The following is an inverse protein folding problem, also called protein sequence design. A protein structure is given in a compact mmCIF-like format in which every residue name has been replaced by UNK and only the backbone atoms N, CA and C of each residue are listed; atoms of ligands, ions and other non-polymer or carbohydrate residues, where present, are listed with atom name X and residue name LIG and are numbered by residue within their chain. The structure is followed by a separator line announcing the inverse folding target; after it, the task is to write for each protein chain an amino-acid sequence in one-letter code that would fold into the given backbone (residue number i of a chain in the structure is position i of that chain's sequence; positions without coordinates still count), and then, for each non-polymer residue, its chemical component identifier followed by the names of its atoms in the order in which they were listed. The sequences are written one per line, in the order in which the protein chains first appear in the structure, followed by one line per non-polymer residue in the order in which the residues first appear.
data_IF_300558699278
#
_entry.id   IF_300558699278
#
_cell.length_a   1.000
_cell.length_b   1.000
_cell.length_c   1.000
_cell.angle_alpha   90.00
_cell.angle_beta   90.00
_cell.angle_gamma   90.00
#
_symmetry.space_group_name_H-M   'P 1'
#
loop_
_entity.id
_entity.type
_entity.pdbx_description
1 polymer ?
#
# COMPACT_ATOMS: atom_id res chain seq x y z
N UNK A 1 6.38 14.82 -12.81
CA UNK A 1 7.87 14.67 -12.07
C UNK A 1 7.71 12.88 -11.83
N UNK A 2 8.88 12.51 -11.97
CA UNK A 2 9.53 11.22 -12.08
C UNK A 2 10.21 11.05 -11.07
N UNK A 3 10.29 10.61 -9.90
CA UNK A 3 11.27 10.40 -8.31
C UNK A 3 12.35 8.98 -9.03
N UNK A 4 13.05 9.11 -8.79
CA UNK A 4 14.04 7.89 -8.75
C UNK A 4 14.22 7.21 -7.59
N UNK A 5 14.02 6.10 -7.28
CA UNK A 5 14.37 5.32 -6.12
C UNK A 5 15.52 4.31 -6.38
N UNK A 6 16.41 4.06 -5.51
CA UNK A 6 17.61 3.32 -5.05
C UNK A 6 17.20 2.38 -4.58
N UNK A 7 16.97 0.80 -4.97
CA UNK A 7 16.72 -0.27 -4.43
C UNK A 7 16.98 -1.28 -5.30
N UNK A 8 17.04 -2.44 -4.53
CA UNK A 8 18.31 -3.13 -5.03
C UNK A 8 16.62 -3.94 -6.02
N UNK A 9 16.64 -4.40 -7.44
CA UNK A 9 15.85 -5.23 -8.15
C UNK A 9 15.21 -6.41 -7.21
N UNK A 10 14.11 -6.83 -7.01
CA UNK A 10 13.68 -8.19 -6.17
C UNK A 10 12.29 -8.86 -7.27
N UNK A 11 12.87 -9.67 -7.80
CA UNK A 11 11.57 -10.37 -8.30
C UNK A 11 10.49 -10.88 -7.49
N UNK A 12 9.73 -10.46 -7.83
CA UNK A 12 8.09 -10.45 -6.88
C UNK A 12 6.72 -10.53 -8.03
N UNK A 13 5.61 -11.24 -7.68
CA UNK A 13 4.74 -11.33 -8.30
C UNK A 13 3.46 -10.51 -7.13
N UNK A 14 2.40 -10.28 -7.77
CA UNK A 14 1.78 -9.11 -6.82
C UNK A 14 0.72 -10.73 -6.54
N UNK A 15 1.07 -11.91 -6.60
CA UNK A 15 0.96 -12.99 -5.73
C UNK A 15 0.88 -13.36 -4.28
N UNK A 16 2.72 -12.76 -4.50
CA UNK A 16 3.31 -12.82 -3.39
C UNK A 16 3.23 -11.99 -2.24
N UNK A 17 2.74 -10.76 -2.60
CA UNK A 17 2.13 -10.30 -1.77
C UNK A 17 1.14 -10.54 -0.22
N UNK A 18 1.89 -10.16 1.11
CA UNK A 18 0.46 -10.62 2.02
C UNK A 18 0.49 -9.31 2.77
N UNK A 19 -0.66 -9.11 3.33
CA UNK A 19 -1.14 -8.59 4.04
C UNK A 19 -0.72 -8.49 5.65
N UNK A 20 -1.14 -7.49 6.82
CA UNK A 20 -1.25 -7.40 7.96
C UNK A 20 -1.52 -5.92 8.56
N UNK A 21 -2.29 -6.52 9.82
CA UNK A 21 -2.06 -5.61 10.78
C UNK A 21 -1.25 -5.32 11.66
N UNK A 22 -0.92 -4.05 12.23
CA UNK A 22 -0.24 -3.50 13.66
C UNK A 22 1.30 -3.99 13.48
N UNK A 23 1.95 -3.73 12.44
CA UNK A 23 3.12 -3.63 12.15
C UNK A 23 4.00 -2.25 12.69
N UNK A 24 5.24 -2.61 13.38
CA UNK A 24 5.66 -1.27 13.44
C UNK A 24 6.19 -0.73 12.27
N UNK A 25 6.54 0.35 12.04
CA UNK A 25 7.40 1.77 10.92
C UNK A 25 8.52 0.72 10.16
N UNK A 26 8.11 0.22 8.72
CA UNK A 26 9.36 -0.35 8.09
C UNK A 26 9.77 1.04 7.77
N UNK A 27 11.23 -0.02 7.21
CA UNK A 27 12.05 1.12 6.26
C UNK A 27 11.52 1.69 5.05
N UNK A 28 11.07 2.72 4.46
CA UNK A 28 10.45 3.31 3.36
C UNK A 28 11.75 3.97 2.56
N UNK A 29 11.10 3.71 0.91
CA UNK A 29 11.90 4.26 -0.50
C UNK A 29 11.30 5.17 -0.36
N UNK A 30 9.74 6.01 0.32
CA UNK A 30 9.66 6.79 0.00
C UNK A 30 8.30 7.20 1.31
N UNK A 31 8.62 8.20 1.64
CA UNK A 31 7.61 8.69 2.94
C UNK A 31 6.48 9.82 1.99
N UNK A 32 5.63 9.89 2.26
CA UNK A 32 4.53 10.76 2.05
C UNK A 32 3.57 11.40 3.24
N UNK A 33 3.47 12.53 4.17
CA UNK A 33 2.81 12.37 4.97
C UNK A 33 1.39 13.39 5.10
N UNK A 34 0.72 13.09 5.45
CA UNK A 34 -0.59 13.55 4.85
C UNK A 34 -1.68 14.25 6.45
N UNK A 35 -2.23 14.73 6.13
CA UNK A 35 -3.60 15.13 7.89
C UNK A 35 -4.56 14.90 6.70
N UNK A 36 -5.51 14.28 7.31
CA UNK A 36 -6.81 13.74 6.36
C UNK A 36 -7.67 13.70 8.05
N UNK A 37 -8.70 14.83 7.87
CA UNK A 37 -9.95 15.41 8.68
C UNK A 37 -9.56 15.10 10.57
N UNK A 38 -8.11 15.74 10.75
CA UNK A 38 -7.69 15.25 11.97
C UNK A 38 -7.08 14.28 12.47
N UNK A 39 -6.97 13.05 11.23
CA UNK A 39 -6.14 12.03 11.49
C UNK A 39 -4.38 12.60 10.90
N UNK A 40 -3.59 11.41 11.79
CA UNK A 40 -2.01 12.35 10.86
C UNK A 40 -2.04 10.85 9.87
N UNK A 41 -1.76 10.88 9.03
CA UNK A 41 -1.63 9.43 8.10
C UNK A 41 -0.12 9.57 7.68
N UNK A 42 0.54 8.36 7.34
CA UNK A 42 1.90 8.20 6.94
C UNK A 42 1.59 6.89 5.63
N UNK A 43 1.68 7.73 4.33
CA UNK A 43 2.14 6.65 3.19
C UNK A 43 3.38 6.69 3.32
N UNK A 44 3.98 5.00 3.02
CA UNK A 44 5.08 4.26 2.83
C UNK A 44 5.12 3.44 1.97
N UNK A 45 5.95 4.24 1.12
CA UNK A 45 6.60 3.33 -0.26
C UNK A 45 7.71 2.09 0.54
N UNK A 46 7.21 0.79 0.14
CA UNK A 46 7.90 -0.20 0.29
C UNK A 46 8.39 -0.81 -0.43
N UNK A 47 9.97 -1.57 -0.78
CA UNK A 47 10.50 -2.43 -2.23
C UNK A 47 9.36 -3.23 -3.00
N UNK A 48 7.98 -3.29 -2.18
CA UNK A 48 7.01 -4.60 -2.93
C UNK A 48 5.82 -3.69 -2.24
N UNK A 49 5.59 -2.93 -3.24
CA UNK A 49 4.11 -2.29 -2.32
C UNK A 49 4.17 -1.39 -1.17
N UNK A 50 3.48 -1.37 -0.23
CA UNK A 50 3.30 -0.47 1.05
C UNK A 50 3.01 -0.92 2.29
N UNK A 51 3.16 0.50 3.09
CA UNK A 51 2.35 0.59 4.51
C UNK A 51 1.73 1.87 4.54
N UNK A 52 0.68 1.80 5.51
CA UNK A 52 0.21 3.09 5.95
C UNK A 52 -0.10 3.06 7.06
N UNK A 53 0.36 4.44 7.81
CA UNK A 53 0.54 4.51 9.09
C UNK A 53 -0.82 5.50 9.70
N UNK A 54 -1.64 5.56 10.01
CA UNK A 54 -2.81 6.10 10.98
C UNK A 54 -2.64 6.30 12.16
N UNK A 55 -2.49 7.41 12.44
CA UNK A 55 -2.47 8.25 14.05
C UNK A 55 -3.74 9.44 14.15
N UNK A 56 -4.81 9.28 15.26
CA UNK A 56 -5.62 9.75 15.78
C UNK A 56 -6.21 9.71 16.76
N UNK A 57 -6.40 11.01 18.13
CA UNK A 57 -6.61 10.90 19.67
C UNK A 57 -7.11 9.80 19.93
N UNK A 58 -8.02 8.67 18.76
CA UNK A 58 -9.13 7.82 19.65
C UNK A 58 -7.69 5.98 19.46
N UNK A 59 -6.27 6.63 18.34
CA UNK A 59 -5.86 5.26 18.51
C UNK A 59 -4.53 5.41 16.90
N UNK A 60 -4.16 4.31 16.71
CA UNK A 60 -3.08 3.98 15.34
C UNK A 60 -3.59 2.75 14.92
N UNK A 61 -3.34 3.19 13.47
CA UNK A 61 -3.60 1.62 12.81
C UNK A 61 -2.11 1.50 12.12
N UNK A 62 -1.95 0.13 11.49
CA UNK A 62 -0.22 0.17 10.51
C UNK A 62 -1.08 -0.77 9.63
N UNK A 63 -1.30 -0.80 8.61
CA UNK A 63 -1.63 -1.47 7.46
C UNK A 63 -0.22 -1.80 6.82
N UNK A 64 0.25 -3.21 7.02
CA UNK A 64 1.48 -3.08 5.78
C UNK A 64 0.66 -4.27 4.60
N UNK A 65 0.55 -4.30 3.32
CA UNK A 65 0.65 -4.87 1.98
C UNK A 65 2.21 -4.97 1.59
N UNK A 66 2.83 -6.40 1.74
CA UNK A 66 4.26 -6.47 1.26
C UNK A 66 4.63 -7.60 0.91
N UNK A 67 5.93 -8.05 0.48
CA UNK A 67 6.14 -9.25 0.33
C UNK A 67 7.01 -9.21 2.05
N UNK A 68 6.67 -10.23 2.14
CA UNK A 68 6.93 -10.32 4.14
C UNK A 68 7.57 -11.83 4.15
N UNK A 69 8.68 -11.66 4.81
CA UNK A 69 9.71 -13.14 4.70
C UNK A 69 8.92 -14.18 5.68
N UNK A 70 8.45 -15.21 5.03
CA UNK A 70 7.84 -16.55 5.61
C UNK A 70 6.22 -16.36 5.62
N UNK A 71 6.11 -15.34 5.15
CA UNK A 71 4.49 -15.09 4.73
C UNK A 71 3.94 -16.01 3.55
N UNK A 72 3.29 -16.81 3.49
CA UNK A 72 2.75 -17.47 2.76
C UNK A 72 1.08 -17.67 2.18
N UNK A 73 0.85 -16.90 3.13
CA UNK A 73 -0.64 -16.55 2.85
C UNK A 73 -1.23 -15.43 1.67
N UNK A 74 -1.87 -16.29 0.86
CA UNK A 74 -2.30 -15.16 -0.33
C UNK A 74 -3.04 -13.74 0.04
N UNK A 75 -2.98 -12.75 -0.30
CA UNK A 75 -4.26 -11.41 -0.23
C UNK A 75 -5.14 -11.61 -0.31
N UNK A 76 -6.15 -11.48 1.00
CA UNK A 76 -7.22 -11.83 1.01
C UNK A 76 -8.38 -11.17 0.49
N UNK A 77 -9.57 -11.83 -0.23
CA UNK A 77 -10.32 -11.25 -1.44
C UNK A 77 -10.56 -9.89 -0.06
N UNK A 78 -11.32 -10.11 1.13
CA UNK A 78 -12.05 -9.10 1.88
C UNK A 78 -11.67 -9.16 3.12
N UNK A 79 -11.38 -8.62 4.03
CA UNK A 79 -11.43 -8.68 5.21
C UNK A 79 -12.42 -7.06 6.24
N UNK A 80 -12.99 -7.52 6.54
CA UNK A 80 -13.43 -6.14 8.21
C UNK A 80 -13.09 -6.92 9.42
N UNK A 81 -12.49 -6.02 9.93
CA UNK A 81 -11.73 -6.18 11.92
C UNK A 81 -12.02 -4.67 12.41
N UNK A 82 -12.46 -5.13 13.43
CA UNK A 82 -12.39 -3.99 14.82
C UNK A 82 -11.17 -3.48 15.31
N UNK A 83 -10.25 -2.22 15.33
CA UNK A 83 -9.46 -2.06 15.60
C UNK A 83 -9.58 -0.91 16.71
N UNK A 84 -9.91 -1.19 17.99
CA UNK A 84 -9.99 -0.57 19.34
C UNK A 84 -11.65 -0.20 18.35
N UNK A 85 -11.80 1.67 18.23
CA UNK A 85 -13.39 1.78 18.00
C UNK A 85 -13.44 2.07 16.54
N UNK A 86 -12.34 1.15 15.91
CA UNK A 86 -12.38 2.01 14.26
C UNK A 86 -13.04 0.35 13.81
N UNK A 87 -13.80 0.29 12.49
CA UNK A 87 -13.47 -0.33 11.57
C UNK A 87 -12.97 -0.35 10.26
N UNK A 88 -12.22 -1.53 10.13
CA UNK A 88 -11.26 -1.67 8.99
C UNK A 88 -11.96 -2.41 8.26
N UNK A 89 -11.97 -2.34 6.96
CA UNK A 89 -11.86 -2.76 5.36
C UNK A 89 -10.37 -3.47 5.09
N UNK A 90 -10.57 -3.85 4.35
CA UNK A 90 -9.54 -3.97 3.30
C UNK A 90 -10.24 -5.03 2.27
N UNK A 91 -10.13 -4.54 1.01
CA UNK A 91 -10.09 -5.90 -0.07
C UNK A 91 -9.16 -5.60 -1.12
N UNK A 92 -8.69 -6.56 -1.77
CA UNK A 92 -7.36 -6.77 -2.88
C UNK A 92 -8.17 -7.94 -3.61
N UNK A 93 -7.78 -7.88 -5.13
CA UNK A 93 -7.80 -8.62 -6.24
C UNK A 93 -6.33 -8.74 -7.02
N UNK A 94 -5.92 -10.16 -7.31
CA UNK A 94 -4.60 -9.87 -8.11
C UNK A 94 -4.97 -10.48 -9.45
N UNK A 95 -4.89 -10.18 -10.59
CA UNK A 95 -4.87 -10.25 -11.90
C UNK A 95 -3.90 -10.92 -13.06
N UNK A 96 -4.11 -11.70 -13.74
CA UNK A 96 -3.53 -12.10 -14.40
C UNK A 96 -3.78 -11.58 -15.86
N UNK A 97 -2.84 -10.61 -16.01
CA UNK A 97 -2.93 -9.85 -17.55
C UNK A 97 -1.94 -10.14 -18.46
N UNK A 98 -2.61 -10.24 -19.70
CA UNK A 98 -1.08 -9.82 -21.14
C UNK A 98 -1.31 -8.59 -20.97
N UNK A 99 0.04 -8.55 -21.84
CA UNK A 99 1.05 -7.54 -22.10
C UNK A 99 0.50 -6.10 -22.54
N UNK A 100 -0.48 -6.32 -23.50
CA UNK A 100 -1.83 -4.95 -24.01
C UNK A 100 -2.62 -4.60 -22.54
N UNK A 101 -3.22 -5.92 -22.03
CA UNK A 101 -3.94 -4.96 -20.85
C UNK A 101 -3.23 -4.23 -19.38
N UNK A 102 -1.98 -5.21 -19.72
CA UNK A 102 -1.18 -4.45 -18.18
C UNK A 102 -1.09 -3.33 -18.57
N UNK A 103 -0.25 -3.01 -19.67
CA UNK A 103 -0.23 -1.12 -20.23
C UNK A 103 -1.40 -0.34 -19.80
N UNK A 104 -2.08 -0.74 -20.59
CA UNK A 104 -3.89 -0.05 -20.52
C UNK A 104 -4.12 0.29 -18.56
N UNK A 105 -3.91 -0.81 -18.33
CA UNK A 105 -4.21 -1.04 -16.89
C UNK A 105 -3.12 0.53 -15.86
N UNK A 106 -1.96 0.13 -16.25
CA UNK A 106 -1.42 0.80 -15.92
C UNK A 106 -1.31 2.64 -16.33
N UNK A 107 -1.75 2.79 -17.52
CA UNK A 107 -2.22 4.06 -17.87
C UNK A 107 -3.62 4.58 -16.95
N UNK A 108 -4.41 3.50 -16.76
CA UNK A 108 -5.56 4.07 -16.20
C UNK A 108 -4.90 4.89 -14.71
N UNK A 109 -4.46 4.12 -14.19
CA UNK A 109 -3.77 4.15 -12.87
C UNK A 109 -3.33 5.42 -12.92
N UNK A 110 -2.24 5.62 -13.62
CA UNK A 110 -1.24 6.99 -13.89
C UNK A 110 -2.15 7.98 -14.33
N UNK A 111 -3.73 8.00 -15.02
CA UNK A 111 -4.50 9.25 -15.11
C UNK A 111 -5.12 9.59 -14.00
N UNK A 112 -5.51 8.22 -13.08
CA UNK A 112 -6.28 8.76 -12.39
C UNK A 112 -5.95 9.74 -10.96
N UNK A 113 -4.04 9.33 -11.11
CA UNK A 113 -3.25 10.26 -10.27
C UNK A 113 -2.35 11.56 -10.55
N UNK A 114 -3.01 11.54 -11.79
CA UNK A 114 -2.33 12.54 -12.75
C UNK A 114 -3.06 13.58 -11.99
N UNK A 115 -2.07 14.56 -11.83
CA UNK A 115 -1.70 15.91 -11.15
C UNK A 115 -2.75 15.98 -9.26
N UNK A 116 -2.91 14.98 -8.89
CA UNK A 116 -3.17 14.44 -7.81
C UNK A 116 -2.67 15.46 -6.77
N UNK A 117 -2.87 16.40 -5.59
CA UNK A 117 -1.70 17.31 -4.84
C UNK A 117 -1.38 16.49 -4.02
N UNK A 118 -1.68 15.13 -3.62
CA UNK A 118 -1.15 13.97 -3.04
C UNK A 118 -0.85 12.93 -3.72
N UNK A 119 -0.77 12.37 -5.04
CA UNK A 119 0.19 11.60 -5.95
C UNK A 119 1.27 11.94 -5.00
N UNK A 120 1.92 10.60 -4.77
CA UNK A 120 3.43 10.31 -5.24
C UNK A 120 4.38 10.20 -6.34
N UNK A 121 4.87 11.74 -7.14
CA UNK A 121 5.57 11.63 -8.36
C UNK A 121 6.50 11.19 -8.29
#
# INVERSE_FOLDING_TARGET
MLTTLQTAYSDTRAADLAWMLGREPLPALAVLDLRLDGAELQLRLLGASHQVLLQEDRGVCSETVACMPGSSTPLPLGVAKRIGDWEYEFAARVETLTQGQFAGRAQELLALVSDHPHGLA
#
